data_IF_389599243721
#
_entry.id   IF_389599243721
#
_cell.length_a   1.000
_cell.length_b   1.000
_cell.length_c   1.000
_cell.angle_alpha   90.00
_cell.angle_beta   90.00
_cell.angle_gamma   90.00
#
_symmetry.space_group_name_H-M   'P 1'
#
loop_
_entity.id
_entity.type
_entity.pdbx_description
1 polymer ?
#
# COMPACT_ATOMS: atom_id res chain seq x y z
N UNK A 1 -2.72 1.80 56.54
CA UNK A 1 -2.17 0.28 56.01
C UNK A 1 -0.49 0.41 55.62
N UNK A 2 0.80 0.00 55.87
CA UNK A 2 1.25 0.37 55.54
C UNK A 2 2.61 -0.68 54.18
N UNK A 3 2.28 -0.23 52.90
CA UNK A 3 2.37 -1.11 51.83
C UNK A 3 4.04 -1.60 52.04
N UNK A 4 4.33 -2.38 52.34
CA UNK A 4 5.58 -2.79 52.69
C UNK A 4 6.96 -2.24 51.46
N UNK A 5 7.85 -1.64 51.85
CA UNK A 5 8.85 -0.96 50.98
C UNK A 5 9.51 -2.10 49.89
N UNK A 6 9.68 -3.46 50.40
CA UNK A 6 10.08 -4.86 49.50
C UNK A 6 9.36 -5.03 48.74
N UNK A 7 7.76 -4.36 48.57
CA UNK A 7 6.75 -4.92 47.55
C UNK A 7 6.82 -3.65 46.15
N UNK A 8 7.24 -2.56 46.91
CA UNK A 8 7.30 -1.25 45.91
C UNK A 8 9.00 -1.57 45.15
N UNK A 9 9.33 -1.87 45.84
CA UNK A 9 11.03 -2.18 44.86
C UNK A 9 10.93 -3.08 43.80
N UNK A 10 9.86 -4.43 44.41
CA UNK A 10 9.72 -5.56 42.66
C UNK A 10 8.63 -4.66 42.06
N UNK A 11 7.68 -3.93 42.53
CA UNK A 11 6.77 -3.67 41.34
C UNK A 11 7.75 -2.63 40.06
N UNK A 12 8.36 -1.62 41.12
CA UNK A 12 9.21 -0.54 39.75
C UNK A 12 10.48 -1.68 39.43
N UNK A 13 10.53 -2.45 39.83
CA UNK A 13 12.04 -3.42 38.41
C UNK A 13 11.24 -3.74 37.60
N UNK A 14 10.05 -4.68 37.80
CA UNK A 14 9.43 -5.58 36.76
C UNK A 14 8.37 -4.31 35.83
N UNK A 15 7.77 -3.16 36.25
CA UNK A 15 7.88 -2.28 35.19
C UNK A 15 8.69 -1.50 34.74
N UNK A 16 10.15 -1.25 35.26
CA UNK A 16 11.63 -1.09 34.26
C UNK A 16 11.90 -2.15 33.38
N UNK A 17 11.87 -3.73 33.90
CA UNK A 17 12.10 -4.26 32.78
C UNK A 17 11.21 -4.57 31.74
N UNK A 18 9.65 -4.50 32.09
CA UNK A 18 9.14 -4.55 30.73
C UNK A 18 9.09 -3.36 29.80
N UNK A 19 9.48 -2.24 30.43
CA UNK A 19 9.71 -1.02 29.38
C UNK A 19 11.01 -1.06 28.42
N UNK A 20 12.44 -1.83 29.33
CA UNK A 20 13.33 -2.59 28.57
C UNK A 20 13.11 -3.41 27.60
N UNK A 21 11.85 -4.31 27.85
CA UNK A 21 11.65 -5.06 26.58
C UNK A 21 10.95 -4.92 26.17
N UNK A 22 9.56 -3.58 26.16
CA UNK A 22 9.51 -3.15 24.94
C UNK A 22 10.00 -2.23 24.20
N UNK A 23 10.95 -1.95 24.48
CA UNK A 23 12.10 -0.57 23.81
C UNK A 23 13.33 -1.89 22.99
N UNK A 24 13.41 -3.09 23.96
CA UNK A 24 13.92 -3.96 22.79
C UNK A 24 13.51 -4.38 21.37
N UNK A 25 12.02 -4.81 21.94
CA UNK A 25 11.01 -5.19 20.78
C UNK A 25 10.93 -4.15 19.70
N UNK A 26 10.91 -2.76 19.89
CA UNK A 26 11.41 -1.79 18.92
C UNK A 26 12.28 -1.83 18.37
N UNK A 27 13.31 -1.71 18.54
CA UNK A 27 14.68 -2.24 17.86
C UNK A 27 14.80 -3.19 16.89
N UNK A 28 14.27 -4.59 17.49
CA UNK A 28 14.35 -5.87 16.60
C UNK A 28 13.61 -5.33 15.70
N UNK A 29 12.16 -4.67 15.60
CA UNK A 29 11.62 -4.64 14.44
C UNK A 29 12.33 -3.65 13.29
N UNK A 30 12.63 -2.50 14.44
CA UNK A 30 13.21 -1.38 13.16
C UNK A 30 14.10 -2.07 12.06
N UNK A 31 14.76 -3.40 12.35
CA UNK A 31 16.20 -3.85 11.45
C UNK A 31 15.50 -4.46 11.00
N UNK A 32 14.01 -4.88 10.96
CA UNK A 32 13.38 -5.84 9.84
C UNK A 32 13.21 -4.89 8.37
N UNK A 33 12.45 -4.04 9.07
CA UNK A 33 12.10 -2.86 7.69
C UNK A 33 13.47 -2.02 7.31
N UNK A 34 14.26 -2.54 7.43
CA UNK A 34 15.39 -1.71 7.09
C UNK A 34 16.08 -0.17 7.16
N UNK A 35 15.41 0.28 8.32
CA UNK A 35 15.83 1.45 8.90
C UNK A 35 17.15 1.11 9.90
N UNK A 36 18.37 2.09 8.79
CA UNK A 36 19.51 1.89 9.81
C UNK A 36 19.68 2.99 10.25
N UNK A 37 20.14 3.38 11.69
CA UNK A 37 20.03 4.08 12.23
C UNK A 37 20.79 5.72 11.68
N UNK A 38 20.13 7.13 11.69
CA UNK A 38 20.29 8.22 11.49
C UNK A 38 20.21 8.83 13.50
N UNK A 39 21.00 9.26 14.03
CA UNK A 39 20.85 9.76 15.59
C UNK A 39 19.52 10.97 15.52
N UNK A 40 19.72 11.57 16.21
CA UNK A 40 18.57 12.30 17.07
C UNK A 40 18.58 14.07 16.42
N UNK A 41 17.63 13.86 15.18
CA UNK A 41 17.84 15.89 15.00
C UNK A 41 17.18 16.35 15.58
N UNK A 42 17.82 17.23 16.44
CA UNK A 42 17.20 18.38 17.72
C UNK A 42 16.49 19.38 16.47
N UNK A 43 15.07 19.45 16.94
CA UNK A 43 14.41 20.40 16.01
C UNK A 43 14.10 21.68 16.95
N UNK A 44 14.83 22.57 16.39
CA UNK A 44 14.71 23.85 16.90
C UNK A 44 14.03 24.34 16.03
N UNK A 45 12.59 24.99 16.53
CA UNK A 45 11.87 25.66 15.72
C UNK A 45 12.13 26.99 15.16
N UNK A 46 12.87 26.98 14.16
CA UNK A 46 12.29 27.84 12.83
C UNK A 46 12.05 27.37 11.85
N UNK A 47 10.83 28.09 10.95
CA UNK A 47 10.67 27.47 9.50
C UNK A 47 12.00 27.35 8.73
N UNK A 48 12.41 26.22 8.66
CA UNK A 48 13.55 26.26 7.61
C UNK A 48 12.53 25.86 5.79
N UNK A 49 12.97 27.03 4.98
CA UNK A 49 12.62 27.19 3.60
C UNK A 49 12.81 25.88 3.43
N UNK A 50 12.15 25.15 1.89
CA UNK A 50 12.67 23.76 1.22
C UNK A 50 14.39 23.95 0.64
N UNK A 51 14.86 23.45 1.42
CA UNK A 51 16.40 23.08 1.49
C UNK A 51 16.45 21.75 0.26
N UNK A 52 16.30 21.59 -0.78
CA UNK A 52 16.91 20.00 -1.25
C UNK A 52 18.35 19.54 -0.97
N UNK A 53 18.31 18.24 -0.03
CA UNK A 53 19.01 17.65 0.00
C UNK A 53 20.06 17.32 -1.29
N UNK A 54 21.40 17.60 -1.36
CA UNK A 54 22.09 17.32 -2.35
C UNK A 54 22.44 15.77 -2.51
N UNK A 55 22.37 14.54 -1.69
CA UNK A 55 22.90 13.46 -1.91
C UNK A 55 21.56 13.16 -2.36
N UNK A 56 20.48 12.79 -2.16
CA UNK A 56 19.00 12.33 -2.66
C UNK A 56 19.28 13.04 -4.98
N UNK A 57 19.28 14.23 -5.28
CA UNK A 57 19.24 14.50 -6.22
C UNK A 57 21.07 14.34 -7.24
N UNK A 58 21.88 14.23 -6.64
CA UNK A 58 22.68 13.08 -6.91
C UNK A 58 23.03 11.33 -7.60
N UNK A 59 21.94 11.34 -6.29
CA UNK A 59 21.65 9.33 -6.58
C UNK A 59 20.67 9.82 -7.49
N UNK A 60 19.58 10.30 -8.26
CA UNK A 60 18.76 10.48 -8.80
C UNK A 60 19.29 10.77 -10.22
N UNK A 61 19.76 12.26 -10.14
CA UNK A 61 21.06 12.12 -11.59
C UNK A 61 21.55 11.01 -12.07
N UNK A 62 22.48 10.01 -10.81
CA UNK A 62 23.10 9.06 -11.55
C UNK A 62 22.61 8.03 -11.99
N UNK A 63 21.58 7.69 -11.61
CA UNK A 63 20.61 6.81 -12.29
C UNK A 63 19.57 7.24 -13.39
N UNK A 64 19.26 8.38 -13.38
CA UNK A 64 18.02 8.63 -14.60
C UNK A 64 19.21 9.43 -15.89
N UNK A 65 20.24 9.78 -15.46
CA UNK A 65 21.10 10.26 -16.47
C UNK A 65 22.12 9.21 -17.20
N UNK A 66 21.87 8.25 -16.87
CA UNK A 66 23.05 7.42 -17.92
C UNK A 66 22.41 6.64 -18.53
N UNK A 67 20.75 6.81 -19.24
CA UNK A 67 20.12 6.70 -20.58
C UNK A 67 20.28 7.72 -21.62
N UNK A 68 20.89 8.79 -21.70
CA UNK A 68 20.95 9.86 -22.54
C UNK A 68 22.55 10.74 -23.17
N UNK A 69 22.75 9.25 -23.97
CA UNK A 69 23.47 9.80 -25.16
C UNK A 69 24.05 8.68 -26.42
N UNK A 70 23.34 8.45 -26.84
CA UNK A 70 23.74 8.40 -28.39
C UNK A 70 22.37 8.98 -28.76
N UNK A 71 23.04 10.16 -30.11
CA UNK A 71 22.26 10.74 -30.87
C UNK A 71 22.97 10.09 -32.23
N UNK A 72 22.02 9.52 -33.45
CA UNK A 72 22.31 9.96 -34.89
C UNK A 72 20.91 10.48 -35.05
N UNK A 73 21.27 11.33 -35.94
CA UNK A 73 20.46 11.97 -37.12
C UNK A 73 19.59 11.22 -37.86
N UNK A 74 18.43 11.00 -37.86
CA UNK A 74 17.55 10.51 -39.19
C UNK A 74 16.00 10.80 -39.31
N UNK A 75 15.43 11.63 -39.95
CA UNK A 75 14.22 11.91 -40.57
C UNK A 75 12.78 11.00 -40.53
N UNK A 76 11.59 12.18 -40.01
CA UNK A 76 11.07 11.49 -40.02
C UNK A 76 10.11 10.98 -41.04
N UNK A 77 9.42 9.93 -41.07
CA UNK A 77 7.82 10.03 -42.09
C UNK A 77 6.80 9.54 -41.29
N UNK A 78 5.98 10.69 -41.86
CA UNK A 78 4.68 10.56 -41.17
C UNK A 78 4.12 9.28 -41.29
N UNK A 79 3.06 8.91 -39.88
CA UNK A 79 2.15 7.68 -40.54
C UNK A 79 0.77 8.29 -40.94
N UNK A 80 0.87 7.10 -41.93
CA UNK A 80 -0.43 6.73 -42.31
C UNK A 80 -1.84 5.87 -41.81
N UNK A 81 -2.98 6.70 -41.70
CA UNK A 81 -3.84 5.70 -41.02
C UNK A 81 -4.29 4.18 -41.44
N UNK A 82 -4.37 3.52 -40.65
CA UNK A 82 -5.17 1.95 -40.59
C UNK A 82 -6.04 1.54 -39.88
N UNK A 83 -7.23 1.65 -40.59
CA UNK A 83 -8.44 0.98 -39.77
C UNK A 83 -8.37 -0.45 -38.98
N UNK A 84 -8.48 -0.75 -37.64
CA UNK A 84 -8.79 -2.02 -37.29
C UNK A 84 -9.86 -2.44 -37.80
N UNK A 85 -10.04 -3.67 -37.66
CA UNK A 85 -11.21 -4.25 -38.03
C UNK A 85 -12.02 -5.29 -36.66
N UNK A 86 -13.08 -5.00 -36.77
CA UNK A 86 -14.18 -5.80 -35.73
C UNK A 86 -13.88 -6.95 -35.73
N UNK A 87 -13.74 -7.54 -34.56
CA UNK A 87 -14.32 -8.84 -33.88
C UNK A 87 -15.24 -9.67 -33.96
N UNK A 88 -16.38 -10.60 -34.37
CA UNK A 88 -17.56 -11.05 -34.33
C UNK A 88 -17.38 -11.99 -32.75
N UNK A 89 -18.81 -12.08 -31.92
CA UNK A 89 -19.30 -12.12 -30.89
C UNK A 89 -18.99 -13.83 -31.07
N UNK A 90 -18.58 -13.89 -29.64
CA UNK A 90 -18.58 -15.35 -29.37
C UNK A 90 -20.07 -15.63 -28.09
N UNK A 91 -20.80 -16.40 -28.97
CA UNK A 91 -22.09 -17.13 -27.73
C UNK A 91 -21.67 -18.14 -26.74
N UNK A 92 -21.70 -18.18 -25.42
CA UNK A 92 -21.39 -18.88 -24.46
C UNK A 92 -22.37 -20.02 -24.02
N UNK A 93 -23.00 -20.83 -24.49
CA UNK A 93 -24.18 -21.74 -23.87
C UNK A 93 -23.35 -22.99 -23.04
N UNK A 94 -23.59 -22.68 -21.56
CA UNK A 94 -22.81 -23.69 -21.44
C UNK A 94 -23.54 -23.75 -19.38
N UNK A 95 -24.60 -24.29 -18.71
CA UNK A 95 -25.28 -24.16 -17.48
C UNK A 95 -24.19 -24.91 -16.65
N UNK A 96 -23.88 -24.72 -15.25
CA UNK A 96 -23.52 -25.22 -14.42
C UNK A 96 -23.51 -24.27 -13.23
N UNK A 97 -24.21 -24.92 -12.30
CA UNK A 97 -24.56 -24.64 -10.99
C UNK A 97 -23.49 -23.54 -10.23
N UNK A 98 -24.93 -22.63 -9.94
CA UNK A 98 -24.55 -20.88 -9.11
C UNK A 98 -24.77 -21.32 -7.81
N UNK A 99 -23.84 -21.28 -6.70
CA UNK A 99 -23.94 -21.15 -5.56
C UNK A 99 -23.93 -19.30 -5.36
N UNK A 100 -24.92 -18.79 -5.64
CA UNK A 100 -25.30 -17.17 -5.64
C UNK A 100 -24.59 -16.94 -4.63
N UNK A 101 -23.54 -16.21 -4.41
CA UNK A 101 -22.55 -15.67 -4.24
C UNK A 101 -23.58 -13.98 -4.59
N UNK A 102 -24.15 -13.58 -3.63
CA UNK A 102 -24.88 -12.11 -3.82
C UNK A 102 -23.38 -11.20 -4.02
N UNK A 103 -23.29 -10.54 -5.08
CA UNK A 103 -22.29 -9.56 -5.40
C UNK A 103 -22.54 -8.81 -4.63
N UNK A 104 -21.91 -8.00 -3.25
CA UNK A 104 -22.42 -7.00 -2.55
C UNK A 104 -22.34 -5.81 -3.49
N UNK A 105 -23.36 -5.02 -4.00
CA UNK A 105 -23.21 -3.63 -4.67
C UNK A 105 -22.75 -2.53 -3.46
N UNK A 106 -22.04 -2.83 -3.67
CA UNK A 106 -21.62 -1.18 -3.23
C UNK A 106 -21.67 -0.35 -4.19
N UNK A 107 -22.39 0.88 -3.07
CA UNK A 107 -22.49 2.14 -3.40
C UNK A 107 -21.57 2.86 -4.17
N UNK A 108 -20.48 2.96 -4.85
CA UNK A 108 -19.22 3.29 -4.91
C UNK A 108 -19.63 4.14 -6.14
N UNK A 109 -20.10 5.23 -6.50
CA UNK A 109 -20.64 6.14 -7.23
C UNK A 109 -19.85 7.40 -6.23
N UNK A 110 -18.80 7.68 -6.24
CA UNK A 110 -17.97 9.23 -5.72
C UNK A 110 -18.56 9.18 -4.60
N UNK A 111 -17.33 8.68 -4.18
CA UNK A 111 -17.43 8.98 -2.34
C UNK A 111 -17.91 10.25 -2.10
N UNK A 112 -18.65 10.77 -1.23
CA UNK A 112 -18.76 12.37 -0.82
C UNK A 112 -19.26 12.58 0.75
N UNK A 113 -18.77 13.93 0.62
CA UNK A 113 -19.57 14.56 1.82
C UNK A 113 -20.84 14.55 2.04
N UNK A 114 -20.74 14.06 2.99
CA UNK A 114 -22.70 14.97 3.78
C UNK A 114 -22.82 15.63 5.40
N UNK A 115 -24.36 16.50 5.13
CA UNK A 115 -24.34 16.93 6.15
C UNK A 115 -23.97 16.48 7.28
N UNK A 116 -23.69 15.16 7.29
CA UNK A 116 -23.21 14.17 9.22
C UNK A 116 -21.77 13.65 9.18
N UNK A 117 -21.23 14.26 7.89
CA UNK A 117 -19.93 13.99 8.06
C UNK A 117 -18.96 15.00 8.96
N UNK A 118 -18.21 13.90 10.10
CA UNK A 118 -17.63 14.53 11.08
C UNK A 118 -16.48 15.05 10.85
N UNK A 119 -15.81 16.16 11.52
CA UNK A 119 -14.67 16.95 11.47
C UNK A 119 -13.71 15.36 12.51
N UNK A 120 -12.47 15.44 12.30
CA UNK A 120 -11.87 14.23 13.05
C UNK A 120 -11.08 15.61 13.85
N UNK A 121 -10.78 15.37 14.81
CA UNK A 121 -9.86 16.76 16.07
C UNK A 121 -8.57 15.56 16.68
N UNK A 122 -8.27 15.42 17.39
CA UNK A 122 -7.43 14.65 18.69
C UNK A 122 -7.38 13.58 18.85
N UNK A 123 -8.44 12.64 18.63
CA UNK A 123 -9.01 11.38 18.32
C UNK A 123 -7.61 10.36 17.96
N UNK A 124 -6.93 10.83 16.70
CA UNK A 124 -6.05 10.14 16.23
C UNK A 124 -4.74 10.74 15.99
N UNK A 125 -3.80 10.28 15.90
CA UNK A 125 -2.47 11.02 15.54
C UNK A 125 -2.41 11.26 14.05
N UNK A 126 -2.96 10.07 13.15
CA UNK A 126 -2.73 10.89 11.98
C UNK A 126 -3.15 12.52 11.56
N UNK A 127 -2.24 12.81 10.71
CA UNK A 127 -3.03 14.07 10.25
C UNK A 127 -3.56 14.05 8.77
N UNK A 128 -3.72 12.93 8.45
CA UNK A 128 -5.01 13.20 6.88
C UNK A 128 -5.57 11.63 7.43
N UNK A 129 -6.70 11.96 7.40
CA UNK A 129 -7.88 10.83 7.79
C UNK A 129 -9.15 11.02 6.83
N UNK A 130 -9.53 9.89 5.91
CA UNK A 130 -10.98 9.74 5.53
C UNK A 130 -11.52 8.40 6.58
N UNK A 131 -12.93 7.99 6.61
CA UNK A 131 -13.41 7.47 6.85
C UNK A 131 -14.60 7.21 6.10
N UNK A 132 -15.18 5.68 5.27
CA UNK A 132 -15.94 6.01 4.29
C UNK A 132 -16.62 4.87 4.94
N UNK A 133 -18.46 5.06 4.79
CA UNK A 133 -19.35 4.12 4.54
C UNK A 133 -19.31 3.38 3.16
N UNK A 134 -18.91 2.38 2.85
CA UNK A 134 -19.27 1.81 2.13
C UNK A 134 -20.81 1.23 0.86
N UNK A 135 -21.17 1.01 2.43
CA UNK A 135 -22.99 0.76 1.93
C UNK A 135 -23.14 2.04 1.65
N UNK A 136 -23.76 3.06 2.10
CA UNK A 136 -23.94 4.46 1.77
C UNK A 136 -23.34 5.04 0.57
N UNK A 137 -21.79 5.05 0.53
CA UNK A 137 -21.16 5.93 -0.36
C UNK A 137 -20.98 6.97 0.21
N UNK A 138 -20.79 6.91 1.92
CA UNK A 138 -20.64 8.28 2.26
C UNK A 138 -19.54 8.94 3.12
N UNK A 139 -18.85 9.94 3.12
CA UNK A 139 -17.65 10.28 4.25
C UNK A 139 -18.27 10.59 5.75
N UNK A 140 -18.13 9.41 6.31
CA UNK A 140 -18.56 9.33 8.20
C UNK A 140 -17.31 10.49 9.06
N UNK A 141 -16.25 10.85 8.37
CA UNK A 141 -15.30 11.31 9.11
C UNK A 141 -13.97 11.58 8.46
N UNK A 142 -13.72 13.00 8.50
CA UNK A 142 -12.68 13.13 7.89
C UNK A 142 -11.41 14.19 8.60
N UNK A 143 -10.18 14.55 8.35
CA UNK A 143 -9.15 15.12 8.68
C UNK A 143 -8.22 15.64 7.50
N UNK A 144 -8.12 16.41 6.80
CA UNK A 144 -7.44 17.22 6.01
C UNK A 144 -8.08 16.43 4.69
N UNK A 145 -8.81 15.51 4.55
CA UNK A 145 -9.33 14.32 3.31
C UNK A 145 -8.84 15.12 1.90
N UNK A 146 -8.89 16.23 1.80
CA UNK A 146 -8.40 16.81 0.13
C UNK A 146 -7.21 17.05 0.65
N UNK A 147 -6.44 17.33 1.06
CA UNK A 147 -5.01 17.48 0.82
C UNK A 147 -4.11 16.99 0.35
N UNK A 148 -2.82 16.60 -0.43
CA UNK A 148 -2.40 15.95 -0.83
C UNK A 148 -1.17 15.82 0.37
N UNK A 149 -0.43 14.02 0.00
CA UNK A 149 0.41 13.35 0.67
C UNK A 149 1.01 12.70 0.14
N UNK A 150 2.15 12.39 0.36
CA UNK A 150 2.81 10.96 -0.11
C UNK A 150 2.07 9.47 0.20
N UNK A 151 1.72 9.28 -1.00
CA UNK A 151 1.29 7.10 -0.35
C UNK A 151 2.05 6.46 0.08
N UNK A 152 3.17 6.35 -0.60
CA UNK A 152 4.18 5.43 0.25
C UNK A 152 3.52 4.15 -0.79
N UNK A 153 3.94 2.95 -0.17
CA UNK A 153 3.72 2.10 -0.56
C UNK A 153 2.18 1.59 -0.48
N UNK A 154 0.94 2.36 0.32
CA UNK A 154 -0.46 2.32 -0.15
C UNK A 154 -0.39 1.99 -1.66
N UNK A 155 0.33 3.00 -2.80
CA UNK A 155 0.73 2.70 -4.17
C UNK A 155 0.47 1.45 -4.44
N UNK A 156 0.41 0.43 -3.67
CA UNK A 156 0.54 -0.94 -4.38
C UNK A 156 -0.96 -1.46 -4.14
N UNK A 157 -1.60 -0.27 -3.98
CA UNK A 157 -3.09 -1.32 -4.02
C UNK A 157 -3.53 -0.70 -5.51
N UNK A 158 -3.14 0.32 -6.20
CA UNK A 158 -3.48 0.39 -7.94
C UNK A 158 -2.45 -0.56 -8.19
N UNK A 159 -1.09 -0.78 -8.04
CA UNK A 159 -0.06 -1.44 -8.28
C UNK A 159 -1.34 -2.78 -9.02
N UNK A 160 -1.39 -3.42 -7.37
CA UNK A 160 -2.10 -4.85 -7.86
C UNK A 160 -3.71 -4.81 -8.57
N UNK A 161 -4.40 -3.44 -8.54
CA UNK A 161 -5.44 -3.55 -9.58
C UNK A 161 -5.55 -3.39 -10.92
N UNK A 162 -4.25 -2.72 -11.40
CA UNK A 162 -3.39 -2.62 -12.50
C UNK A 162 -3.42 -4.08 -13.10
N UNK A 163 -2.53 -4.80 -11.94
CA UNK A 163 -1.73 -6.08 -12.65
C UNK A 163 -2.94 -7.17 -12.37
N UNK A 164 -3.90 -7.22 -11.82
CA UNK A 164 -4.95 -7.96 -11.97
C UNK A 164 -5.82 -7.99 -13.06
N UNK A 165 -5.89 -7.07 -13.92
CA UNK A 165 -6.51 -6.61 -14.88
C UNK A 165 -5.91 -6.86 -15.79
N UNK A 166 -4.54 -6.89 -15.88
CA UNK A 166 -4.41 -7.20 -17.51
C UNK A 166 -2.87 -8.56 -17.01
N UNK A 167 -3.62 -9.27 -16.11
CA UNK A 167 -2.43 -10.57 -16.19
C UNK A 167 -3.72 -12.25 -16.22
N UNK A 168 -3.61 -12.20 -17.21
CA UNK A 168 -5.11 -13.17 -17.19
C UNK A 168 -4.54 -14.42 -16.54
N UNK A 169 -3.34 -14.78 -17.12
CA UNK A 169 -2.34 -16.35 -16.65
C UNK A 169 -1.98 -16.20 -15.35
N UNK A 170 -2.71 -16.83 -14.51
CA UNK A 170 -1.88 -16.55 -12.94
C UNK A 170 -0.87 -17.47 -12.49
N UNK A 171 -1.06 -18.75 -13.60
CA UNK A 171 0.07 -19.87 -13.41
C UNK A 171 1.38 -19.60 -14.20
N UNK A 172 1.25 -18.44 -14.90
CA UNK A 172 2.54 -18.19 -15.59
C UNK A 172 3.83 -17.95 -14.68
N UNK A 173 4.74 -18.41 -14.71
CA UNK A 173 6.34 -17.97 -13.89
C UNK A 173 7.27 -16.53 -14.58
N UNK A 174 7.13 -15.90 -13.92
CA UNK A 174 7.89 -14.88 -14.24
C UNK A 174 9.80 -14.95 -13.58
N UNK A 175 10.35 -14.45 -14.50
CA UNK A 175 11.88 -14.51 -13.80
C UNK A 175 12.47 -13.30 -13.17
N UNK A 176 12.44 -13.61 -11.85
CA UNK A 176 13.14 -12.30 -11.19
C UNK A 176 14.41 -12.04 -11.88
N UNK A 177 14.78 -10.92 -12.24
CA UNK A 177 16.13 -10.75 -12.87
C UNK A 177 17.04 -9.71 -11.61
N UNK A 178 18.14 -9.82 -12.06
CA UNK A 178 19.34 -9.64 -11.04
C UNK A 178 19.26 -8.05 -11.40
N UNK A 179 18.86 -6.92 -12.03
CA UNK A 179 18.30 -5.66 -12.13
C UNK A 179 17.20 -4.92 -10.91
N UNK A 180 16.51 -6.26 -10.93
CA UNK A 180 15.35 -5.96 -10.29
C UNK A 180 15.80 -6.18 -8.44
N UNK A 181 16.39 -7.07 -8.25
CA UNK A 181 17.51 -7.65 -7.19
C UNK A 181 18.02 -6.41 -6.30
N UNK A 182 19.08 -5.88 -7.35
CA UNK A 182 19.95 -4.68 -7.16
C UNK A 182 18.72 -3.51 -7.49
N UNK A 183 18.34 -3.39 -7.58
CA UNK A 183 17.29 -2.00 -7.03
C UNK A 183 16.83 -2.03 -6.15
N UNK A 184 16.07 -3.11 -5.83
CA UNK A 184 15.29 -3.47 -4.07
C UNK A 184 16.42 -3.08 -3.59
N UNK A 185 17.50 -3.38 -3.73
CA UNK A 185 18.99 -3.58 -2.56
C UNK A 185 19.08 -1.83 -2.55
N UNK A 186 19.54 -1.20 -3.42
CA UNK A 186 19.78 0.00 -3.75
C UNK A 186 19.18 1.21 -3.05
N UNK A 187 17.96 0.54 -3.25
CA UNK A 187 16.77 1.52 -2.73
C UNK A 187 16.35 0.99 -1.40
N UNK A 188 16.83 -0.08 -0.34
CA UNK A 188 16.75 -0.55 0.56
C UNK A 188 14.77 -0.60 0.65
N UNK A 189 14.23 -1.01 -0.36
CA UNK A 189 12.72 -1.59 -0.78
C UNK A 189 12.39 -2.68 -0.39
N UNK A 190 11.01 -2.46 0.52
CA UNK A 190 10.74 -3.53 1.22
C UNK A 190 10.41 -4.72 -0.05
N UNK A 191 10.75 -6.53 0.11
CA UNK A 191 10.91 -7.38 -0.53
C UNK A 191 10.21 -8.41 -0.49
N UNK A 192 9.95 -9.20 -0.87
CA UNK A 192 9.43 -10.22 -0.82
C UNK A 192 10.64 -11.84 -0.69
N UNK A 193 11.85 -11.17 -0.70
CA UNK A 193 13.42 -12.45 -0.13
C UNK A 193 13.58 -12.38 -1.60
N UNK A 194 13.11 -12.60 -2.81
CA UNK A 194 13.70 -13.34 -4.02
C UNK A 194 14.96 -13.17 -4.92
N UNK A 195 15.28 -14.07 -5.57
CA UNK A 195 16.45 -13.81 -5.69
C UNK A 195 16.89 -13.67 -7.05
N UNK A 196 17.92 -13.63 -7.85
CA UNK A 196 17.73 -12.81 -9.70
C UNK A 196 18.17 -14.89 -9.92
N UNK A 197 17.20 -15.12 -10.97
CA UNK A 197 16.87 -16.07 -11.56
C UNK A 197 16.22 -17.01 -11.23
N UNK A 198 15.21 -16.76 -10.22
CA UNK A 198 13.80 -17.08 -9.42
C UNK A 198 13.11 -17.30 -10.58
N UNK A 199 12.09 -18.35 -10.34
CA UNK A 199 11.20 -18.20 -11.20
C UNK A 199 9.74 -18.35 -10.30
N UNK A 200 8.70 -17.03 -10.67
CA UNK A 200 7.82 -17.02 -9.43
C UNK A 200 6.56 -16.86 -9.97
N UNK A 201 5.64 -17.51 -9.68
CA UNK A 201 3.92 -17.41 -10.41
C UNK A 201 3.09 -16.21 -10.55
N UNK A 202 2.47 -15.33 -11.81
CA UNK A 202 2.02 -13.83 -11.36
C UNK A 202 1.50 -14.17 -10.16
N UNK A 203 0.30 -15.01 -9.43
CA UNK A 203 -0.67 -15.43 -8.33
C UNK A 203 0.27 -14.95 -7.24
N UNK A 204 1.36 -15.75 -7.01
CA UNK A 204 2.39 -15.39 -6.16
C UNK A 204 2.78 -14.23 -6.13
N UNK A 205 3.23 -13.64 -6.71
CA UNK A 205 4.08 -11.91 -7.16
C UNK A 205 3.17 -11.28 -6.68
N UNK A 206 1.37 -11.38 -7.26
CA UNK A 206 0.15 -10.35 -6.52
C UNK A 206 0.03 -10.41 -4.78
N UNK A 207 0.02 -11.35 -4.49
CA UNK A 207 0.57 -11.68 -2.28
C UNK A 207 1.95 -10.64 -2.28
N UNK A 208 2.73 -11.36 -2.88
CA UNK A 208 4.02 -10.61 -2.89
C UNK A 208 4.03 -8.85 -2.78
N UNK A 209 3.02 -8.62 -3.70
CA UNK A 209 3.03 -7.17 -3.57
C UNK A 209 1.97 -6.64 -2.80
N UNK A 210 1.30 -7.43 -1.66
CA UNK A 210 0.96 -6.88 -0.56
C UNK A 210 1.05 -6.75 0.32
N UNK A 211 1.51 -8.40 0.98
CA UNK A 211 1.51 -9.00 2.55
C UNK A 211 2.83 -8.37 3.00
N UNK A 212 4.03 -8.85 2.23
CA UNK A 212 5.20 -7.83 2.44
C UNK A 212 5.49 -6.25 1.67
N UNK A 213 4.60 -6.43 0.93
CA UNK A 213 4.88 -4.94 0.37
C UNK A 213 5.95 -4.73 -0.84
N UNK A 214 6.56 -5.96 -1.42
CA UNK A 214 7.48 -6.48 -2.00
C UNK A 214 7.70 -5.50 -3.74
N UNK A 215 8.73 -4.70 -3.80
CA UNK A 215 9.18 -4.28 -4.40
C UNK A 215 9.64 -4.82 -5.87
N UNK A 216 10.45 -5.77 -5.39
CA UNK A 216 10.60 -6.90 -6.37
C UNK A 216 9.42 -7.85 -7.04
N UNK A 217 8.46 -7.79 -6.29
CA UNK A 217 7.19 -8.63 -7.15
C UNK A 217 6.28 -7.69 -7.84
N UNK A 218 6.46 -6.14 -7.28
CA UNK A 218 6.09 -4.73 -8.13
C UNK A 218 6.92 -4.95 -9.54
N UNK A 219 8.02 -4.92 -9.55
CA UNK A 219 8.89 -4.79 -10.87
C UNK A 219 8.51 -5.72 -11.57
N UNK A 220 8.54 -6.74 -10.84
CA UNK A 220 8.29 -8.01 -12.05
C UNK A 220 7.04 -8.28 -12.81
N UNK A 221 6.41 -7.82 -12.05
CA UNK A 221 4.63 -7.45 -12.51
C UNK A 221 4.72 -6.64 -13.36
N UNK A 222 5.15 -5.41 -13.33
CA UNK A 222 5.23 -4.17 -13.96
C UNK A 222 5.84 -4.24 -15.84
N UNK A 223 7.17 -4.80 -15.55
CA UNK A 223 7.85 -5.73 -16.44
C UNK A 223 6.92 -6.47 -17.21
N UNK A 224 5.97 -7.36 -16.83
CA UNK A 224 5.56 -8.05 -17.47
C UNK A 224 4.14 -7.81 -18.01
N UNK A 225 3.43 -6.99 -17.69
CA UNK A 225 2.41 -5.66 -18.14
C UNK A 225 2.39 -4.47 -19.18
N UNK A 226 3.95 -4.16 -19.21
CA UNK A 226 4.19 -3.10 -19.76
C UNK A 226 5.37 -3.13 -20.67
N UNK A 227 6.10 -3.92 -20.23
CA UNK A 227 7.77 -4.07 -20.50
C UNK A 227 8.61 -3.34 -19.51
N UNK A 228 7.72 -2.32 -19.02
CA UNK A 228 9.01 -1.53 -18.15
C UNK A 228 8.20 -0.93 -16.92
N UNK A 229 8.57 -0.62 -16.12
CA UNK A 229 7.62 0.43 -15.17
C UNK A 229 7.30 1.90 -15.28
N UNK A 230 7.74 2.29 -16.41
CA UNK A 230 7.40 4.08 -16.65
C UNK A 230 6.32 3.09 -17.41
N UNK A 231 6.13 2.41 -18.74
CA UNK A 231 4.74 2.00 -19.26
C UNK A 231 4.00 1.15 -18.27
N UNK A 232 4.33 1.00 -17.11
CA UNK A 232 3.17 0.56 -16.17
C UNK A 232 2.43 1.60 -15.32
N UNK A 233 3.16 2.59 -15.26
CA UNK A 233 3.04 3.65 -14.38
C UNK A 233 1.93 4.65 -15.25
N UNK A 234 1.96 4.94 -16.69
CA UNK A 234 1.33 4.92 -17.54
C UNK A 234 -0.20 4.76 -17.24
N UNK A 235 -0.54 3.41 -17.36
CA UNK A 235 -1.46 2.46 -16.59
C UNK A 235 -1.98 2.71 -15.84
N UNK A 236 -1.24 3.07 -14.65
CA UNK A 236 -2.09 3.41 -13.40
C UNK A 236 -2.35 4.80 -13.30
N UNK A 237 -1.77 5.76 -13.60
CA UNK A 237 -2.08 7.04 -13.79
C UNK A 237 -3.39 7.57 -15.22
N UNK A 238 -3.71 6.18 -16.13
CA UNK A 238 -4.69 6.37 -16.74
C UNK A 238 -5.93 5.39 -15.80
N UNK A 239 -5.59 4.61 -15.33
CA UNK A 239 -6.32 4.05 -13.94
C UNK A 239 -7.06 5.31 -13.37
N UNK A 240 -6.26 6.10 -12.74
CA UNK A 240 -6.49 7.34 -12.04
C UNK A 240 -7.78 8.13 -12.80
N UNK A 241 -7.36 8.42 -14.04
CA UNK A 241 -8.10 8.78 -14.53
C UNK A 241 -9.60 8.17 -14.96
N UNK A 242 -9.61 7.30 -15.42
CA UNK A 242 -10.89 6.46 -15.49
C UNK A 242 -11.62 6.16 -14.48
N UNK A 243 -11.17 6.04 -12.87
CA UNK A 243 -11.75 6.23 -11.78
C UNK A 243 -12.41 7.71 -11.21
N UNK A 244 -12.20 8.63 -12.31
CA UNK A 244 -12.37 10.10 -12.27
C UNK A 244 -11.74 10.38 -10.60
N UNK A 245 -10.44 9.88 -10.24
CA UNK A 245 -10.05 10.85 -9.11
C UNK A 245 -9.47 11.95 -9.10
N UNK A 246 -8.89 12.58 -8.28
CA UNK A 246 -8.78 13.96 -7.85
C UNK A 246 -7.46 14.00 -9.29
N UNK A 247 -7.16 15.75 -10.03
CA UNK A 247 -6.02 15.89 -10.14
C UNK A 247 -4.81 15.09 -9.61
N UNK A 248 -5.02 16.24 -8.30
CA UNK A 248 -3.65 15.51 -7.24
C UNK A 248 -3.31 14.14 -7.20
N UNK A 249 -3.98 12.98 -7.62
CA UNK A 249 -3.50 11.88 -8.01
C UNK A 249 -2.69 11.50 -9.02
N UNK A 250 -1.10 11.30 -8.67
CA UNK A 250 -0.51 11.35 -9.71
C UNK A 250 1.01 10.51 -9.42
N UNK A 251 0.97 9.35 -10.14
CA UNK A 251 2.04 8.02 -10.02
C UNK A 251 3.23 8.28 -10.71
N UNK A 252 4.56 8.08 -9.48
CA UNK A 252 5.94 8.19 -10.52
C UNK A 252 6.51 6.67 -10.92
N UNK A 253 5.98 6.17 -9.83
CA UNK A 253 6.60 4.86 -9.73
C UNK A 253 5.61 3.75 -9.10
N UNK A 254 5.32 2.11 -9.44
CA UNK A 254 4.78 1.18 -8.88
C UNK A 254 5.04 0.79 -7.99
N UNK A 255 5.97 1.38 -7.18
CA UNK A 255 6.52 0.88 -5.98
C UNK A 255 5.95 1.52 -4.77
N UNK A 256 5.55 3.21 -4.81
CA UNK A 256 5.25 4.02 -3.71
C UNK A 256 6.50 4.72 -2.61
N UNK A 257 7.76 4.11 -3.36
CA UNK A 257 8.83 4.88 -3.54
C UNK A 257 8.88 6.35 -3.41
N UNK A 258 9.56 7.50 -2.32
CA UNK A 258 9.47 8.98 -2.85
C UNK A 258 9.93 9.47 -4.34
N UNK A 259 9.13 10.13 -4.37
CA UNK A 259 8.78 11.46 -5.25
C UNK A 259 8.43 12.87 -5.49
N UNK A 260 8.46 13.56 -5.30
CA UNK A 260 8.23 14.67 -5.18
C UNK A 260 6.73 15.02 -5.65
N UNK A 261 7.02 14.34 -6.78
CA UNK A 261 5.82 14.25 -7.66
C UNK A 261 4.38 13.24 -7.68
N UNK A 262 5.35 12.43 -6.42
CA UNK A 262 4.17 11.30 -6.38
C UNK A 262 3.12 11.34 -5.55
N UNK A 263 1.92 11.92 -5.38
CA UNK A 263 1.06 12.45 -4.45
C UNK A 263 -0.50 11.76 -4.80
N UNK A 264 -0.99 12.06 -3.91
CA UNK A 264 -2.71 12.09 -3.65
C UNK A 264 -3.21 12.49 -2.41
N UNK A 265 -4.47 12.36 -3.05
CA UNK A 265 -5.03 12.69 -1.27
C UNK A 265 -5.37 11.03 -0.42
N UNK A 266 -5.85 11.41 0.74
CA UNK A 266 -6.31 10.36 1.12
C UNK A 266 -8.20 9.58 0.85
N UNK A 267 -8.61 10.87 0.31
CA UNK A 267 -10.25 10.43 -0.61
C UNK A 267 -9.69 9.54 -1.62
N UNK A 268 -8.65 10.05 -2.70
CA UNK A 268 -8.03 9.17 -4.03
C UNK A 268 -7.76 7.45 -3.00
N UNK A 269 -6.83 7.83 -2.19
CA UNK A 269 -6.74 6.14 -2.02
C UNK A 269 -7.54 5.41 -1.61
N UNK A 270 -8.72 5.86 -1.01
CA UNK A 270 -9.38 5.48 -0.39
C UNK A 270 -10.72 4.78 -1.99
N UNK A 271 -10.73 5.56 -2.76
CA UNK A 271 -11.82 5.23 -3.83
C UNK A 271 -10.81 4.40 -4.46
N UNK A 272 -9.17 4.20 -4.94
CA UNK A 272 -8.60 3.04 -5.36
C UNK A 272 -8.46 2.11 -4.59
N UNK A 273 -8.88 1.67 -3.20
CA UNK A 273 -9.11 0.33 -2.29
C UNK A 273 -10.58 0.10 -2.61
N UNK A 274 -11.49 0.80 -2.76
CA UNK A 274 -12.80 0.36 -2.82
C UNK A 274 -13.04 0.02 -4.37
N UNK A 275 -12.50 0.33 -5.37
CA UNK A 275 -11.99 0.08 -6.96
C UNK A 275 -11.62 -1.04 -6.59
N UNK A 276 -10.24 -1.74 -6.39
CA UNK A 276 -9.36 -2.70 -6.39
C UNK A 276 -10.01 -3.50 -5.33
N UNK A 277 -11.31 -3.85 -3.62
CA UNK A 277 -12.22 -4.42 -3.64
C UNK A 277 -13.20 -5.26 -4.47
N UNK A 278 -13.85 -4.44 -5.52
CA UNK A 278 -15.06 -4.75 -6.84
C UNK A 278 -14.11 -6.31 -7.28
N UNK A 279 -12.81 -5.79 -7.66
CA UNK A 279 -12.06 -7.32 -8.54
C UNK A 279 -11.85 -8.21 -7.51
N UNK A 280 -12.41 -9.35 -7.64
CA UNK A 280 -12.65 -10.51 -6.93
C UNK A 280 -11.29 -10.67 -6.68
N UNK A 281 -10.42 -11.24 -7.23
CA UNK A 281 -8.94 -11.78 -7.08
C UNK A 281 -8.16 -10.57 -5.93
N UNK A 282 -7.96 -9.51 -6.72
CA UNK A 282 -7.60 -8.66 -5.93
C UNK A 282 -8.18 -8.38 -4.51
N UNK A 283 -9.09 -8.15 -4.40
CA UNK A 283 -9.89 -8.71 -2.90
C UNK A 283 -9.47 -10.08 -2.15
N UNK A 284 -9.33 -11.24 -3.01
CA UNK A 284 -8.97 -12.27 -2.05
C UNK A 284 -7.20 -12.18 -1.66
N UNK A 285 -6.52 -11.43 -2.73
CA UNK A 285 -5.11 -10.85 -2.06
C UNK A 285 -5.44 -10.07 -1.10
N UNK A 286 -5.89 -8.99 -0.96
CA UNK A 286 -5.70 -7.71 0.17
C UNK A 286 -6.55 -8.44 1.32
N UNK A 287 -7.56 -9.35 1.37
CA UNK A 287 -7.62 -9.72 2.67
C UNK A 287 -7.14 -10.94 3.21
N UNK A 288 -6.19 -11.36 2.39
CA UNK A 288 -5.09 -12.42 3.09
C UNK A 288 -3.77 -11.89 3.85
N UNK A 289 -4.28 -12.62 5.10
CA UNK A 289 -3.31 -12.14 6.38
C UNK A 289 -1.88 -13.48 6.13
N UNK A 290 -2.38 -14.51 6.02
CA UNK A 290 -0.49 -15.06 5.55
C UNK A 290 -1.03 -15.80 4.40
N UNK A 291 0.16 -15.79 3.40
CA UNK A 291 -0.03 -17.11 2.10
C UNK A 291 1.47 -17.40 2.20
N UNK A 292 1.37 -19.11 1.60
CA UNK A 292 2.66 -19.87 1.92
C UNK A 292 3.21 -19.91 0.15
N UNK A 293 3.98 -18.86 -0.60
CA UNK A 293 4.18 -19.08 -2.06
C UNK A 293 4.98 -20.66 -1.68
N UNK A 294 4.44 -21.61 -2.89
CA UNK A 294 5.25 -23.00 -2.86
C UNK A 294 6.85 -22.92 -2.98
N UNK A 295 7.75 -24.16 -3.14
CA UNK A 295 8.85 -24.25 -3.91
C UNK A 295 8.62 -24.37 -4.86
N UNK A 296 9.99 -23.11 -4.99
CA UNK A 296 10.37 -22.58 -6.46
C UNK A 296 11.72 -23.40 -6.97
N UNK A 297 12.00 -22.39 -8.02
CA UNK A 297 13.87 -23.43 -8.20
C UNK A 297 15.05 -22.59 -7.54
N UNK A 298 14.80 -21.51 -6.28
CA UNK A 298 15.27 -20.83 -5.44
C UNK A 298 15.15 -21.27 -3.96
N UNK A 299 13.95 -21.34 -3.60
CA UNK A 299 13.32 -21.69 -1.94
C UNK A 299 13.01 -22.91 -2.39
N UNK A 300 13.73 -23.98 -1.71
CA UNK A 300 13.47 -25.57 -1.73
C UNK A 300 11.88 -25.27 -0.64
N UNK A 301 11.54 -24.68 0.06
CA UNK A 301 10.70 -24.71 1.26
C UNK A 301 9.69 -23.88 0.72
N UNK A 302 9.76 -22.91 -0.44
CA UNK A 302 8.81 -21.73 -0.60
C UNK A 302 8.83 -20.72 0.15
N UNK A 303 8.15 -20.01 0.20
CA UNK A 303 8.45 -18.26 1.46
C UNK A 303 6.90 -18.23 1.57
N UNK A 304 7.04 -17.81 2.98
CA UNK A 304 5.75 -17.44 4.26
C UNK A 304 5.74 -15.85 3.93
N UNK A 305 4.37 -15.41 3.53
CA UNK A 305 4.07 -14.16 3.52
C UNK A 305 3.12 -13.16 4.32
N UNK A 306 3.44 -12.54 5.46
CA UNK A 306 2.23 -12.42 6.41
C UNK A 306 1.49 -10.32 5.98
N UNK A 307 0.62 -10.58 6.25
CA UNK A 307 0.21 -9.24 6.11
C UNK A 307 0.11 -9.08 8.09
N UNK A 308 1.21 -7.85 8.58
CA UNK A 308 1.57 -7.57 9.72
C UNK A 308 0.24 -6.65 9.82
N UNK A 309 0.13 -5.82 9.07
CA UNK A 309 -1.58 -4.97 10.24
C UNK A 309 -2.79 -5.77 10.45
N UNK A 310 -3.13 -6.86 9.13
CA UNK A 310 -4.28 -7.38 9.84
C UNK A 310 -3.93 -8.56 10.87
N UNK A 311 -2.72 -9.27 11.16
CA UNK A 311 -2.58 -9.51 12.95
C UNK A 311 -2.54 -8.43 13.51
N UNK A 312 -2.21 -7.53 13.58
CA UNK A 312 -1.79 -6.98 15.04
C UNK A 312 -3.02 -6.02 15.28
N UNK A 313 -3.72 -5.19 14.19
CA UNK A 313 -5.21 -5.04 14.36
C UNK A 313 -6.23 -5.57 15.37
N UNK A 314 -6.11 -6.80 15.20
CA UNK A 314 -6.69 -8.23 15.50
C UNK A 314 -6.09 -8.24 17.27
N UNK A 315 -5.61 -7.39 17.48
CA UNK A 315 -5.15 -7.09 19.33
C UNK A 315 -5.58 -6.29 19.56
N UNK A 316 -6.42 -5.21 18.73
CA UNK A 316 -6.51 -3.56 19.35
C UNK A 316 -8.33 -3.99 19.33
N UNK A 317 -8.38 -3.14 20.54
CA UNK A 317 -10.08 -2.66 20.48
C UNK A 317 -10.60 -1.56 19.49
N UNK A 318 -11.52 -2.44 18.71
CA UNK A 318 -11.52 -1.94 17.79
C UNK A 318 -13.86 -1.78 17.82
N UNK A 319 -13.87 -1.69 18.75
CA UNK A 319 -15.47 -1.71 19.12
C UNK A 319 -15.94 -2.79 18.42
N UNK A 320 -15.63 -4.19 18.29
CA UNK A 320 -16.29 -5.32 17.88
C UNK A 320 -15.89 -5.22 16.06
N UNK A 321 -15.31 -4.22 15.78
CA UNK A 321 -15.07 -4.26 14.49
C UNK A 321 -14.29 -5.69 13.79
N UNK A 322 -14.17 -6.22 12.66
CA UNK A 322 -13.64 -7.34 12.03
C UNK A 322 -13.23 -6.37 10.81
N UNK A 323 -11.28 -6.02 10.64
CA UNK A 323 -10.85 -5.62 9.40
C UNK A 323 -10.29 -6.84 8.84
N UNK A 324 -10.21 -6.88 8.05
CA UNK A 324 -9.80 -8.06 7.13
C UNK A 324 -9.35 -7.74 5.98
N UNK A 325 -9.10 -6.07 5.68
CA UNK A 325 -8.32 -5.83 4.14
C UNK A 325 -7.17 -4.50 4.59
N UNK A 326 -5.89 -4.74 4.25
CA UNK A 326 -5.28 -3.41 4.89
C UNK A 326 -3.84 -2.82 3.69
N UNK A 327 -3.65 -2.14 3.57
CA UNK A 327 -2.24 -2.12 2.76
C UNK A 327 -1.27 -0.92 3.53
N UNK A 328 -0.50 -0.82 4.01
CA UNK A 328 0.65 -0.13 4.84
C UNK A 328 1.18 0.60 4.11
N UNK A 329 1.91 1.49 4.60
CA UNK A 329 2.82 2.32 3.79
C UNK A 329 3.97 3.40 4.62
N UNK A 330 5.16 3.30 4.09
CA UNK A 330 6.46 4.30 4.98
C UNK A 330 7.26 4.65 4.08
N UNK A 331 7.73 6.24 4.54
CA UNK A 331 8.61 6.82 3.44
C UNK A 331 8.80 8.24 4.30
N UNK A 332 10.16 8.07 4.92
CA UNK A 332 10.47 9.77 5.53
C UNK A 332 9.43 10.99 5.36
N UNK A 333 8.77 11.01 4.16
CA UNK A 333 8.02 11.99 3.79
C UNK A 333 6.33 11.45 4.26
N UNK A 334 6.18 10.92 3.96
CA UNK A 334 4.83 10.71 4.47
C UNK A 334 4.33 9.94 5.78
N UNK A 335 5.68 9.74 6.60
CA UNK A 335 5.20 9.02 7.73
C UNK A 335 4.39 7.73 7.84
N UNK A 336 4.04 6.90 8.90
CA UNK A 336 3.08 5.65 8.80
C UNK A 336 1.99 6.07 8.34
N UNK A 337 1.76 5.43 7.08
CA UNK A 337 0.08 5.65 6.69
C UNK A 337 -0.14 3.71 5.99
N UNK A 338 -1.92 4.03 6.21
CA UNK A 338 -2.22 2.52 5.60
C UNK A 338 -3.86 2.93 5.08
N UNK A 339 -4.45 1.86 4.43
CA UNK A 339 -5.60 1.78 4.10
C UNK A 339 -5.88 1.02 4.35
N UNK A 340 -7.10 0.43 4.88
CA UNK A 340 -7.78 -1.05 5.41
C UNK A 340 -9.47 -1.06 5.43
N UNK A 341 -10.04 -1.62 5.25
CA UNK A 341 -11.42 -1.89 5.56
C UNK A 341 -11.44 -2.90 6.14
N UNK A 342 -13.16 -3.07 6.42
CA UNK A 342 -13.59 -4.25 7.58
C UNK A 342 -15.13 -3.87 7.83
N UNK A 343 -15.91 -4.68 8.36
CA UNK A 343 -17.13 -4.66 9.08
C UNK A 343 -17.29 -4.21 10.45
N UNK A 344 -17.85 -3.29 10.79
CA UNK A 344 -18.17 -2.56 12.01
C UNK A 344 -18.79 -3.51 12.92
N UNK A 345 -18.62 -3.32 14.28
CA UNK A 345 -19.61 -3.59 14.72
C UNK A 345 -21.02 -3.30 14.99
N UNK A 346 -21.48 -2.35 14.64
CA UNK A 346 -22.81 -2.12 14.18
C UNK A 346 -23.27 -2.39 12.94
N UNK A 347 -22.12 -3.65 11.86
CA UNK A 347 -22.50 -3.90 10.84
C UNK A 347 -22.28 -3.17 9.51
N UNK A 348 -21.88 -2.24 9.47
CA UNK A 348 -21.53 -1.25 8.68
C UNK A 348 -20.20 -1.82 7.73
N UNK A 349 -20.01 -1.83 6.52
CA UNK A 349 -18.72 -1.62 6.04
C UNK A 349 -18.66 -0.08 5.88
N UNK A 350 -16.92 -0.04 6.20
CA UNK A 350 -16.03 0.84 6.87
C UNK A 350 -14.76 0.22 6.02
N UNK A 351 -14.38 1.82 5.46
CA UNK A 351 -13.31 2.06 4.57
C UNK A 351 -12.45 3.00 5.40
N UNK A 352 -11.29 2.90 5.73
CA UNK A 352 -10.31 3.79 6.90
C UNK A 352 -9.07 4.04 5.75
N UNK A 353 -8.37 5.37 5.90
CA UNK A 353 -7.34 6.22 5.33
C UNK A 353 -6.79 6.61 6.21
N UNK A 354 -5.62 6.50 6.63
CA UNK A 354 -4.74 7.66 7.55
C UNK A 354 -3.31 7.58 7.32
N UNK A 355 -2.74 9.13 6.88
CA UNK A 355 -1.97 9.19 6.49
C UNK A 355 -0.93 9.93 7.77
N UNK A 356 0.35 10.40 7.89
CA UNK A 356 1.42 10.98 8.65
C UNK A 356 1.29 10.64 10.25
N UNK A 357 0.79 9.33 10.57
CA UNK A 357 0.75 8.57 11.83
C UNK A 357 2.40 8.78 12.49
N UNK A 358 2.99 8.71 13.25
CA UNK A 358 4.04 8.68 13.99
C UNK A 358 4.49 7.61 14.14
N UNK A 359 4.05 6.64 14.18
CA UNK A 359 4.78 5.33 14.24
C UNK A 359 3.73 4.07 13.56
N UNK A 360 4.05 2.95 13.27
CA UNK A 360 3.56 1.81 13.04
C UNK A 360 2.32 1.18 13.90
N UNK A 361 2.70 0.86 14.93
CA UNK A 361 1.50 0.42 16.08
C UNK A 361 0.64 1.87 16.58
N UNK A 362 1.37 3.48 16.26
CA UNK A 362 0.23 4.51 16.26
C UNK A 362 -1.11 4.41 14.92
N UNK A 363 -0.30 4.32 13.94
CA UNK A 363 -1.13 3.91 12.81
C UNK A 363 -1.95 3.02 12.99
N UNK A 364 -1.45 1.86 13.05
CA UNK A 364 -2.60 0.55 13.89
C UNK A 364 -3.59 0.87 14.87
N UNK A 365 -3.04 2.09 15.89
CA UNK A 365 -4.11 2.28 16.80
C UNK A 365 -5.23 3.40 16.36
N UNK A 366 -4.61 4.40 15.66
CA UNK A 366 -5.49 5.34 14.62
C UNK A 366 -6.78 4.25 14.03
N UNK A 367 -6.19 3.41 13.20
CA UNK A 367 -7.26 3.01 12.72
C UNK A 367 -8.39 1.87 13.61
N UNK A 368 -7.87 1.57 14.54
CA UNK A 368 -8.86 0.86 15.73
C UNK A 368 -9.59 1.80 16.36
N UNK A 369 -9.13 2.96 16.68
CA UNK A 369 -10.07 4.18 17.34
C UNK A 369 -11.09 4.52 16.30
N UNK A 370 -11.22 4.44 14.70
CA UNK A 370 -11.72 5.10 14.27
C UNK A 370 -12.46 3.95 13.95
N UNK A 371 -12.25 2.75 13.92
CA UNK A 371 -13.33 1.45 13.94
C UNK A 371 -14.11 1.29 14.82
N UNK A 372 -13.82 1.33 16.41
CA UNK A 372 -14.90 1.98 17.41
C UNK A 372 -15.60 2.64 17.37
N UNK A 373 -15.36 4.18 16.76
CA UNK A 373 -15.76 5.09 16.49
C UNK A 373 -17.18 4.83 15.98
N UNK A 374 -16.85 4.87 14.49
CA UNK A 374 -17.79 5.07 13.24
C UNK A 374 -18.67 3.36 13.21
N UNK A 375 -17.99 2.36 13.94
CA UNK A 375 -18.22 1.29 13.22
C UNK A 375 -18.94 0.25 14.58
#
# INVERSE_FOLDING_TARGET
MRINMGIQKKLCAVVLLLSMLQSTMIYAEERVYGITEYGPVSVNGNGVGRGQDPTYQYIEDLLYNRQGNSNPSGTNPTPGTTSAPANPGVQNNGGGNTATTQERKWNLAKLSKSGQTKTIASEVNANYVVVFDLDQGTILGEKNSSATMNPASMTKVMTLLVAVENLPDLEKKLTITQDIVDFVKARGASNCGFVAGEQVRVKDLLYGVILPSGADAVLALAKEVAGSEAGFVALMNKKAQDLGLSSECRFQNASGLYHSTHHMTVKDMGEIMAAAMRNSLAREVLSTENYQIPATNKHGNGIKLTNLFIQRIKTQDTGGASVTMAKTGFVRQSMFCSVSSGKGGNGKNLLVVTGYSSSTWQCIMDHAALYKRFG
#
